data_IF_042961523987
#
_entry.id   IF_042961523987
#
_cell.length_a   1.000
_cell.length_b   1.000
_cell.length_c   1.000
_cell.angle_alpha   90.00
_cell.angle_beta   90.00
_cell.angle_gamma   90.00
#
_symmetry.space_group_name_H-M   'P 1'
#
loop_
_entity.id
_entity.type
_entity.pdbx_description
1 polymer ?
#
# COMPACT_ATOMS: atom_id res chain seq x y z
N UNK A 1 -7.03 -12.32 6.88
CA UNK A 1 -7.95 -12.44 7.94
C UNK A 1 -7.93 -10.66 8.35
N UNK A 2 -7.19 -9.48 8.39
CA UNK A 2 -7.47 -8.20 9.29
C UNK A 2 -8.20 -7.21 8.03
N UNK A 3 -8.80 -8.13 7.01
CA UNK A 3 -9.46 -7.33 6.18
C UNK A 3 -11.05 -7.32 6.74
N UNK A 4 -11.35 -8.26 7.29
CA UNK A 4 -12.85 -9.20 7.73
C UNK A 4 -13.69 -7.93 8.76
N UNK A 5 -12.38 -7.20 9.14
CA UNK A 5 -13.20 -6.53 10.79
C UNK A 5 -13.49 -4.91 10.13
N UNK A 6 -13.01 -4.80 8.63
CA UNK A 6 -13.32 -3.36 8.61
C UNK A 6 -14.98 -3.27 7.71
N UNK A 7 -15.68 -4.52 7.39
CA UNK A 7 -17.10 -4.11 7.15
C UNK A 7 -18.13 -3.16 7.70
N UNK A 8 -18.17 -3.90 8.74
CA UNK A 8 -19.07 -2.89 9.69
C UNK A 8 -19.19 -1.70 10.20
N UNK A 9 -17.84 -1.10 10.80
CA UNK A 9 -17.66 0.31 10.79
C UNK A 9 -17.81 1.17 9.59
N UNK A 10 -17.94 0.99 8.56
CA UNK A 10 -17.37 1.70 7.19
C UNK A 10 -18.48 1.37 6.42
N UNK A 11 -19.02 0.66 6.33
CA UNK A 11 -20.69 0.26 5.79
C UNK A 11 -21.72 1.19 6.43
N UNK A 12 -21.70 2.09 7.75
CA UNK A 12 -22.77 2.97 7.76
C UNK A 12 -22.12 3.79 7.61
N UNK A 13 -21.25 4.69 6.97
CA UNK A 13 -20.96 6.02 6.44
C UNK A 13 -20.74 5.96 5.07
N UNK A 14 -20.72 4.74 4.29
CA UNK A 14 -20.67 5.29 3.09
C UNK A 14 -21.62 3.92 2.21
N UNK A 15 -22.92 4.40 1.80
CA UNK A 15 -23.79 3.67 0.78
C UNK A 15 -23.13 3.27 -0.15
N UNK A 16 -22.77 1.63 -0.20
CA UNK A 16 -21.63 1.04 -0.84
C UNK A 16 -23.07 0.60 -2.37
N UNK A 17 -24.23 0.35 -1.53
CA UNK A 17 -25.05 0.28 -2.97
C UNK A 17 -25.35 1.30 -3.68
N UNK A 18 -25.73 2.91 -3.15
CA UNK A 18 -25.63 3.80 -3.84
C UNK A 18 -24.53 3.65 -4.83
N UNK A 19 -23.38 3.86 -4.30
CA UNK A 19 -22.00 3.81 -5.35
C UNK A 19 -21.59 2.70 -6.30
N UNK A 20 -21.45 1.54 -6.15
CA UNK A 20 -22.09 0.52 -6.59
C UNK A 20 -23.35 0.87 -7.87
N UNK A 21 -24.18 1.37 -7.53
CA UNK A 21 -25.22 1.73 -8.76
C UNK A 21 -24.97 2.92 -9.34
N UNK A 22 -24.37 3.77 -8.85
CA UNK A 22 -23.38 4.61 -9.93
C UNK A 22 -22.59 4.06 -10.71
N UNK A 23 -21.78 3.35 -10.25
CA UNK A 23 -20.78 2.46 -10.67
C UNK A 23 -21.23 1.58 -12.18
N UNK A 24 -22.54 0.95 -12.23
CA UNK A 24 -22.86 0.60 -12.96
C UNK A 24 -23.87 1.08 -13.78
N UNK A 25 -24.83 2.28 -13.46
CA UNK A 25 -25.31 2.84 -14.27
C UNK A 25 -24.77 3.32 -15.73
N UNK A 26 -25.41 3.06 -16.68
CA UNK A 26 -24.90 3.53 -18.33
C UNK A 26 -25.68 4.97 -18.33
N UNK A 27 -24.75 5.90 -18.21
CA UNK A 27 -24.98 7.03 -18.69
C UNK A 27 -24.74 7.69 -20.24
N UNK A 28 -25.85 7.68 -21.31
CA UNK A 28 -25.08 8.11 -22.47
C UNK A 28 -24.80 9.56 -22.89
N UNK A 29 -24.05 10.44 -21.68
CA UNK A 29 -23.80 11.37 -21.96
C UNK A 29 -22.46 11.56 -22.81
N UNK A 30 -22.00 12.38 -23.63
CA UNK A 30 -20.76 12.25 -24.01
C UNK A 30 -19.82 12.70 -22.84
N UNK A 31 -18.66 11.78 -22.54
CA UNK A 31 -17.78 12.69 -21.27
C UNK A 31 -17.19 13.94 -22.04
N UNK A 32 -17.30 14.83 -21.12
CA UNK A 32 -16.56 16.11 -22.22
C UNK A 32 -15.18 16.33 -22.49
N UNK A 33 -14.40 15.73 -22.44
CA UNK A 33 -13.21 14.91 -22.98
C UNK A 33 -13.47 13.98 -23.96
N UNK A 34 -14.07 14.07 -24.72
CA UNK A 34 -14.36 13.07 -26.36
C UNK A 34 -14.16 11.38 -26.18
N UNK A 35 -13.65 11.02 -24.99
CA UNK A 35 -13.92 9.78 -24.70
C UNK A 35 -14.81 9.08 -24.42
N UNK A 36 -15.21 7.47 -24.44
CA UNK A 36 -16.13 6.87 -24.31
C UNK A 36 -15.95 5.79 -23.18
N UNK A 37 -14.75 5.74 -22.30
CA UNK A 37 -14.48 5.49 -21.26
C UNK A 37 -14.66 6.58 -19.96
N UNK A 38 -15.62 6.40 -19.05
CA UNK A 38 -15.56 7.50 -17.87
C UNK A 38 -14.73 7.14 -16.56
N UNK A 39 -13.72 7.93 -16.38
CA UNK A 39 -13.44 8.27 -14.68
C UNK A 39 -14.44 8.26 -13.95
N UNK A 40 -14.25 8.00 -12.95
CA UNK A 40 -14.71 7.88 -11.35
C UNK A 40 -13.45 7.69 -10.80
N UNK A 41 -13.40 8.47 -9.53
CA UNK A 41 -12.83 9.08 -8.29
C UNK A 41 -13.41 8.76 -7.00
N UNK A 42 -12.41 8.42 -6.13
CA UNK A 42 -12.33 7.84 -4.61
C UNK A 42 -11.06 8.70 -4.54
N UNK A 43 -11.68 9.76 -3.49
CA UNK A 43 -10.56 11.02 -2.90
C UNK A 43 -11.01 11.06 -1.43
N UNK A 44 -9.50 11.22 -0.55
CA UNK A 44 -9.52 11.38 0.88
C UNK A 44 -8.18 10.86 1.21
N UNK A 45 -7.82 11.39 2.40
CA UNK A 45 -6.35 11.62 3.03
C UNK A 45 -6.26 9.87 3.58
N UNK A 46 -5.02 9.83 3.53
CA UNK A 46 -4.18 8.14 3.65
C UNK A 46 -5.12 7.93 5.25
N UNK A 47 -5.04 6.45 4.53
CA UNK A 47 -5.52 5.60 5.26
C UNK A 47 -7.18 5.91 5.95
N UNK A 48 -7.86 6.76 4.81
CA UNK A 48 -9.64 6.91 5.24
C UNK A 48 -9.63 5.36 4.78
N UNK A 49 -9.32 4.94 3.94
CA UNK A 49 -9.98 3.63 3.39
C UNK A 49 -10.91 3.14 2.30
N UNK A 50 -9.86 4.19 0.84
CA UNK A 50 -10.19 4.63 -0.07
C UNK A 50 -10.51 3.01 -0.88
N UNK A 51 -9.12 2.55 -0.81
CA UNK A 51 -8.89 1.05 -1.72
C UNK A 51 -10.01 -0.24 -0.94
N UNK A 52 -10.28 -0.26 0.99
CA UNK A 52 -11.09 -0.86 1.26
C UNK A 52 -12.33 -0.72 0.53
N UNK A 53 -13.19 0.72 0.99
CA UNK A 53 -14.05 0.67 -0.40
C UNK A 53 -14.21 0.23 -1.78
N UNK A 54 -13.42 0.12 -2.48
CA UNK A 54 -13.12 -0.54 -3.60
C UNK A 54 -13.25 -2.19 -3.64
N UNK A 55 -12.15 -2.33 -2.81
CA UNK A 55 -12.85 -3.87 -2.42
C UNK A 55 -14.29 -4.37 -1.98
N UNK A 56 -14.49 -3.67 -1.09
CA UNK A 56 -16.42 -3.83 -0.29
C UNK A 56 -16.83 -3.91 -1.97
N UNK A 57 -16.96 -2.53 -2.61
CA UNK A 57 -17.53 -3.19 -4.18
C UNK A 57 -17.43 -3.77 -4.88
N UNK A 58 -16.32 -4.55 -4.89
CA UNK A 58 -16.05 -5.96 -5.98
C UNK A 58 -16.16 -7.18 -4.98
N UNK A 59 -16.81 -7.14 -4.00
CA UNK A 59 -17.65 -8.49 -3.17
C UNK A 59 -19.12 -8.11 -3.97
N UNK A 60 -19.58 -6.87 -4.77
CA UNK A 60 -20.92 -7.07 -4.95
C UNK A 60 -20.94 -7.96 -6.78
N UNK A 61 -21.21 -9.45 -6.63
CA UNK A 61 -21.63 -10.02 -7.53
C UNK A 61 -21.91 -9.54 -8.92
N UNK A 62 -23.08 -8.47 -8.60
CA UNK A 62 -23.46 -7.52 -9.88
C UNK A 62 -22.60 -6.64 -10.36
N UNK A 63 -21.60 -5.96 -9.82
CA UNK A 63 -20.62 -5.28 -10.51
C UNK A 63 -19.70 -6.32 -11.42
N UNK A 64 -19.30 -7.24 -10.83
CA UNK A 64 -18.68 -8.48 -11.49
C UNK A 64 -19.00 -8.87 -13.03
N UNK A 65 -20.93 -8.88 -12.96
CA UNK A 65 -21.59 -9.18 -13.73
C UNK A 65 -21.96 -7.81 -14.94
N UNK A 66 -21.60 -6.99 -14.46
CA UNK A 66 -22.27 -5.53 -14.79
C UNK A 66 -20.99 -5.70 -15.98
N UNK A 67 -19.32 -5.60 -15.87
CA UNK A 67 -18.33 -5.46 -16.86
C UNK A 67 -17.89 -6.92 -17.44
N UNK A 68 -18.82 -7.76 -17.67
CA UNK A 68 -18.38 -9.13 -18.31
C UNK A 68 -17.08 -9.77 -17.78
N UNK A 69 -17.47 -9.67 -16.18
CA UNK A 69 -16.09 -9.95 -14.93
C UNK A 69 -14.90 -9.91 -16.18
N UNK A 70 -14.72 -8.71 -16.30
CA UNK A 70 -13.28 -7.46 -16.90
C UNK A 70 -13.27 -6.90 -15.92
N UNK A 71 -12.43 -6.93 -14.60
CA UNK A 71 -12.24 -6.10 -13.50
C UNK A 71 -10.48 -6.60 -13.10
N UNK A 72 -9.93 -5.33 -13.96
CA UNK A 72 -8.37 -5.34 -13.26
C UNK A 72 -8.01 -4.22 -12.47
N UNK A 73 -7.15 -4.69 -11.35
CA UNK A 73 -6.46 -3.88 -10.74
C UNK A 73 -5.01 -3.52 -10.65
N UNK A 74 -4.42 -2.74 -10.81
CA UNK A 74 -3.46 -1.83 -11.03
C UNK A 74 -2.72 -0.75 -9.89
N UNK A 75 -2.39 -1.27 -9.00
CA UNK A 75 -1.84 -0.26 -7.89
C UNK A 75 -0.91 0.33 -8.73
N UNK A 76 -0.93 2.02 -8.44
CA UNK A 76 0.04 3.01 -9.09
C UNK A 76 1.04 3.20 -8.02
N UNK A 77 2.28 3.48 -7.70
CA UNK A 77 3.09 3.82 -7.37
C UNK A 77 4.11 4.56 -7.44
N UNK A 78 4.39 5.86 -7.19
CA UNK A 78 5.35 7.13 -7.60
C UNK A 78 4.26 7.67 -8.71
N UNK A 79 5.23 8.65 -9.53
CA UNK A 79 4.66 9.54 -10.38
C UNK A 79 3.95 8.89 -11.32
N UNK A 80 3.15 8.95 -12.24
CA UNK A 80 2.63 8.07 -13.30
C UNK A 80 3.73 8.99 -14.55
N UNK A 81 4.42 9.50 -14.55
CA UNK A 81 5.50 10.19 -15.53
C UNK A 81 6.06 9.42 -16.23
N UNK A 82 6.03 8.13 -15.91
CA UNK A 82 6.30 6.62 -17.02
C UNK A 82 5.17 5.87 -17.33
N UNK A 83 4.62 6.45 -18.29
CA UNK A 83 3.87 5.69 -19.48
C UNK A 83 3.72 4.75 -19.65
N UNK A 84 4.61 4.44 -19.75
CA UNK A 84 5.42 2.71 -20.16
C UNK A 84 5.11 2.16 -19.21
N UNK A 85 5.57 2.23 -17.96
CA UNK A 85 5.45 1.81 -16.92
C UNK A 85 3.91 1.14 -16.33
N UNK A 86 3.17 2.26 -16.42
CA UNK A 86 1.60 2.42 -16.36
C UNK A 86 1.30 1.60 -16.92
N UNK A 87 0.94 1.72 -18.42
CA UNK A 87 0.68 0.55 -20.29
C UNK A 87 0.99 -0.68 -19.51
N UNK A 88 2.05 -1.24 -19.15
CA UNK A 88 2.75 -2.50 -19.03
C UNK A 88 1.82 -3.50 -17.70
N UNK A 89 2.04 -2.59 -16.82
CA UNK A 89 1.32 -2.81 -15.29
C UNK A 89 -0.41 -3.20 -15.83
N UNK A 90 -0.33 -2.68 -16.48
CA UNK A 90 -1.87 -2.51 -16.88
C UNK A 90 -2.54 -3.56 -17.84
N UNK A 91 -1.73 -3.91 -19.23
CA UNK A 91 -1.25 -5.00 -19.87
C UNK A 91 -1.36 -6.59 -18.95
N UNK A 92 -0.46 -6.24 -17.86
CA UNK A 92 0.06 -7.70 -16.78
C UNK A 92 -1.26 -7.64 -16.02
N UNK A 93 -2.47 -6.81 -15.81
CA UNK A 93 -3.26 -7.18 -14.84
C UNK A 93 -4.78 -7.44 -16.01
N UNK A 94 -4.68 -7.76 -17.50
CA UNK A 94 -5.29 -7.97 -18.78
C UNK A 94 -5.13 -9.23 -18.58
N UNK A 95 -3.91 -10.14 -19.00
CA UNK A 95 -3.23 -10.76 -19.45
C UNK A 95 -1.87 -11.15 -18.88
N UNK A 96 -1.74 -12.51 -18.79
CA UNK A 96 -0.29 -13.11 -18.44
C UNK A 96 -0.05 -13.94 -19.54
N UNK A 97 0.95 -14.33 -20.69
CA UNK A 97 2.61 -13.50 -20.12
C UNK A 97 2.19 -12.24 -20.68
N UNK A 98 3.35 -11.01 -20.37
CA UNK A 98 3.45 -9.49 -20.38
C UNK A 98 4.40 -9.85 -21.81
N UNK A 99 4.11 -8.87 -23.24
CA UNK A 99 4.62 -8.72 -24.03
C UNK A 99 6.14 -8.13 -23.42
N UNK A 100 7.25 -7.86 -24.20
CA UNK A 100 7.96 -7.20 -23.99
C UNK A 100 8.39 -5.93 -24.62
N UNK A 101 7.81 -4.76 -24.62
CA UNK A 101 8.11 -3.87 -25.51
C UNK A 101 9.24 -2.39 -25.11
N UNK A 102 10.21 -1.92 -25.85
CA UNK A 102 10.92 -0.95 -25.63
C UNK A 102 10.61 0.83 -25.65
N UNK A 103 9.51 0.40 -26.62
CA UNK A 103 9.17 1.96 -27.51
C UNK A 103 7.63 2.08 -26.83
N UNK A 104 7.51 2.97 -27.24
CA UNK A 104 5.63 3.48 -26.40
C UNK A 104 4.90 3.42 -27.85
N UNK A 105 5.25 3.43 -29.52
CA UNK A 105 4.28 2.78 -30.09
C UNK A 105 3.67 1.53 -30.19
N UNK A 106 5.00 0.40 -30.24
CA UNK A 106 3.87 -1.08 -29.75
C UNK A 106 3.31 -1.40 -29.05
N UNK A 107 4.09 -0.46 -27.43
CA UNK A 107 2.99 -0.71 -26.34
C UNK A 107 1.70 -0.43 -26.33
N UNK A 108 1.16 0.99 -26.76
CA UNK A 108 0.24 1.64 -26.51
C UNK A 108 -1.07 1.28 -27.67
N UNK A 109 -0.62 0.45 -29.21
CA UNK A 109 -1.47 -0.26 -30.09
C UNK A 109 -1.75 -1.78 -29.06
N UNK A 110 -0.74 -2.43 -28.41
CA UNK A 110 -0.82 -3.82 -27.59
C UNK A 110 -1.92 -3.65 -26.91
N UNK A 111 -2.06 -2.15 -25.92
CA UNK A 111 -2.74 -1.90 -25.12
C UNK A 111 -4.14 -1.85 -25.07
N UNK A 112 -4.52 -1.08 -26.16
CA UNK A 112 -5.39 -0.63 -27.09
C UNK A 112 -6.31 -1.83 -27.63
N UNK A 113 -5.67 -3.01 -28.18
CA UNK A 113 -6.34 -4.50 -28.68
C UNK A 113 -6.71 -5.29 -27.50
N UNK A 114 -5.89 -5.10 -26.36
CA UNK A 114 -6.39 -5.85 -25.16
C UNK A 114 -7.31 -5.82 -24.57
N UNK A 115 -8.06 -4.11 -24.62
CA UNK A 115 -9.43 -3.89 -24.16
C UNK A 115 -10.16 -3.40 -25.23
N UNK A 116 -10.11 -3.72 -26.22
CA UNK A 116 -10.51 -3.59 -27.67
C UNK A 116 -12.39 -4.32 -27.67
N UNK A 117 -13.31 -3.43 -27.53
CA UNK A 117 -14.52 -4.28 -27.40
C UNK A 117 -14.74 -4.82 -26.49
N UNK A 118 -13.74 -4.71 -25.20
CA UNK A 118 -14.30 -5.29 -23.80
C UNK A 118 -15.07 -4.14 -22.81
N UNK A 119 -15.79 -4.60 -22.36
CA UNK A 119 -16.64 -3.86 -21.21
C UNK A 119 -16.23 -4.08 -19.41
N UNK A 120 -15.12 -3.07 -19.99
CA UNK A 120 -14.50 -3.60 -18.11
C UNK A 120 -14.36 -2.41 -17.20
N UNK A 121 -13.63 -2.68 -16.15
CA UNK A 121 -13.69 -1.79 -15.04
C UNK A 121 -11.98 -2.23 -14.72
N UNK A 122 -11.19 -0.44 -14.74
CA UNK A 122 -9.87 -0.77 -14.75
C UNK A 122 -10.05 0.00 -13.20
N UNK A 123 -9.43 -0.35 -12.13
CA UNK A 123 -9.08 0.05 -10.84
C UNK A 123 -7.36 0.59 -11.03
N UNK A 124 -7.40 1.58 -10.80
CA UNK A 124 -5.88 2.49 -10.81
C UNK A 124 -6.09 2.87 -8.87
N UNK A 125 -5.52 1.99 -8.55
CA UNK A 125 -5.39 2.04 -6.69
C UNK A 125 -3.85 3.37 -6.40
N UNK A 126 -3.79 4.16 -5.95
CA UNK A 126 -3.27 5.02 -5.04
C UNK A 126 -2.42 5.65 -6.19
N UNK A 127 -3.31 6.54 -6.81
CA UNK A 127 -2.72 7.32 -8.11
C UNK A 127 -2.18 8.22 -7.24
N UNK A 128 -1.08 8.87 -7.58
CA UNK A 128 -0.25 9.81 -7.32
C UNK A 128 0.81 10.70 -8.40
N UNK A 129 0.55 12.12 -8.78
CA UNK A 129 1.38 12.97 -9.49
C UNK A 129 1.18 12.62 -11.39
N UNK A 130 0.28 12.65 -11.60
CA UNK A 130 0.13 12.91 -12.84
C UNK A 130 0.06 13.66 -14.15
N UNK A 131 1.22 13.84 -14.71
CA UNK A 131 1.28 14.90 -15.96
C UNK A 131 -0.17 14.69 -16.51
N UNK A 132 -0.87 15.78 -16.68
CA UNK A 132 -2.46 15.91 -17.45
C UNK A 132 -2.13 15.47 -19.00
N UNK A 133 -1.17 16.19 -19.48
CA UNK A 133 -0.59 15.79 -20.79
C UNK A 133 -0.04 14.49 -21.24
N UNK A 134 0.28 13.87 -21.02
CA UNK A 134 0.69 12.30 -20.62
C UNK A 134 -0.56 11.69 -20.74
N UNK A 135 -1.49 11.69 -19.57
CA UNK A 135 -2.50 11.40 -19.15
C UNK A 135 -3.56 10.97 -20.43
N UNK A 136 -4.30 12.40 -21.03
CA UNK A 136 -5.18 12.95 -21.80
C UNK A 136 -4.91 12.93 -23.30
N UNK A 137 -3.26 12.58 -23.59
CA UNK A 137 -3.09 12.69 -25.04
C UNK A 137 -2.42 11.01 -25.04
N UNK A 138 -2.06 10.52 -24.23
CA UNK A 138 -1.24 9.22 -24.81
C UNK A 138 -2.06 8.00 -23.79
N UNK A 139 -2.43 8.28 -22.56
CA UNK A 139 -2.82 6.84 -22.36
C UNK A 139 -4.01 6.54 -21.89
N UNK A 140 -4.96 7.87 -21.84
CA UNK A 140 -6.60 7.77 -21.92
C UNK A 140 -7.28 7.33 -23.17
N UNK A 141 -6.26 7.95 -24.45
CA UNK A 141 -7.36 7.23 -25.84
C UNK A 141 -6.90 6.14 -26.09
N UNK A 142 -5.64 5.34 -25.37
CA UNK A 142 -5.80 4.10 -25.60
C UNK A 142 -7.01 2.82 -24.85
N UNK A 143 -6.98 3.60 -23.69
CA UNK A 143 -8.20 2.97 -22.72
C UNK A 143 -9.87 3.25 -23.41
N UNK A 144 -9.92 4.42 -24.18
CA UNK A 144 -10.82 4.82 -24.78
C UNK A 144 -11.13 3.63 -25.86
N UNK A 145 -10.83 2.63 -26.24
CA UNK A 145 -11.13 1.64 -27.11
C UNK A 145 -12.28 0.74 -26.02
N UNK A 146 -12.52 0.30 -25.36
CA UNK A 146 -13.51 -0.01 -24.59
C UNK A 146 -14.69 -0.11 -24.96
N UNK A 147 -15.29 -0.95 -24.86
CA UNK A 147 -16.60 -1.06 -24.98
C UNK A 147 -17.58 0.01 -24.04
N UNK A 148 -18.99 0.42 -24.82
CA UNK A 148 -19.66 1.67 -23.75
C UNK A 148 -20.17 0.46 -22.42
N UNK A 149 -19.99 1.79 -21.26
CA UNK A 149 -20.11 1.32 -19.88
C UNK A 149 -18.65 0.85 -19.52
N UNK A 150 -18.14 0.77 -20.02
CA UNK A 150 -16.19 0.62 -19.48
C UNK A 150 -16.24 1.65 -18.54
N UNK A 151 -15.16 1.62 -17.06
CA UNK A 151 -15.39 2.33 -16.13
C UNK A 151 -13.90 2.14 -16.06
N UNK A 152 -13.10 3.45 -15.58
CA UNK A 152 -11.86 3.19 -15.10
C UNK A 152 -12.15 4.05 -13.29
N UNK A 153 -12.08 3.44 -12.49
CA UNK A 153 -11.87 3.96 -11.21
C UNK A 153 -10.44 4.21 -10.28
N UNK A 154 -10.13 5.26 -10.20
CA UNK A 154 -9.47 5.93 -9.36
C UNK A 154 -9.22 6.19 -8.41
N UNK A 155 -8.41 5.31 -6.96
CA UNK A 155 -8.18 6.13 -5.74
C UNK A 155 -7.11 6.81 -5.81
N UNK A 156 -7.08 8.55 -4.81
CA UNK A 156 -6.31 9.01 -5.00
C UNK A 156 -6.24 9.79 -3.38
N UNK A 157 -5.23 10.64 -2.66
CA UNK A 157 -5.54 12.08 -1.79
C UNK A 157 -5.42 12.77 -2.38
N UNK A 158 -5.61 13.36 -4.02
CA UNK A 158 -5.39 14.76 -4.60
C UNK A 158 -6.83 14.76 -5.43
N UNK A 159 -7.53 16.01 -5.02
CA UNK A 159 -8.10 16.09 -5.54
C UNK A 159 -8.55 16.69 -7.04
N UNK A 160 -7.52 17.60 -6.92
CA UNK A 160 -7.18 18.40 -8.19
C UNK A 160 -6.41 17.29 -9.15
N UNK A 161 -6.15 16.42 -8.94
CA UNK A 161 -5.39 14.95 -9.63
C UNK A 161 -6.41 13.85 -10.11
N UNK A 162 -7.57 14.06 -9.61
CA UNK A 162 -8.39 13.13 -10.29
C UNK A 162 -9.61 14.02 -11.31
N UNK A 163 -9.65 15.01 -10.93
CA UNK A 163 -10.33 15.87 -11.49
C UNK A 163 -10.05 16.32 -12.94
N UNK A 164 -8.30 16.61 -13.19
CA UNK A 164 -7.06 16.65 -14.02
C UNK A 164 -6.99 15.50 -15.04
N UNK A 165 -7.36 14.32 -14.22
CA UNK A 165 -7.54 12.69 -14.67
C UNK A 165 -9.22 12.67 -15.89
N UNK A 166 -9.81 14.05 -15.78
CA UNK A 166 -11.38 14.01 -16.33
C UNK A 166 -12.40 13.15 -15.25
N UNK A 167 -12.45 13.01 -14.07
CA UNK A 167 -13.07 12.48 -13.26
C UNK A 167 -13.96 13.90 -12.60
N UNK A 168 -15.48 13.98 -13.03
CA UNK A 168 -16.08 14.75 -12.75
C UNK A 168 -16.80 15.28 -11.42
N UNK A 169 -17.19 16.31 -11.43
CA UNK A 169 -17.52 16.36 -9.67
C UNK A 169 -18.81 15.57 -9.34
N UNK A 170 -19.40 14.74 -10.00
CA UNK A 170 -20.64 13.38 -10.23
C UNK A 170 -20.32 12.79 -9.97
N UNK A 171 -18.93 11.80 -10.55
CA UNK A 171 -18.03 11.48 -10.49
C UNK A 171 -17.31 10.88 -9.36
N UNK A 172 -16.94 11.98 -8.37
CA UNK A 172 -15.60 12.29 -7.73
C UNK A 172 -17.17 11.29 -5.99
N UNK A 173 -16.28 11.07 -5.96
CA UNK A 173 -16.66 10.47 -4.12
C UNK A 173 -14.98 11.03 -3.57
N UNK A 174 -15.88 11.52 -2.77
CA UNK A 174 -14.81 12.22 -1.45
C UNK A 174 -14.56 11.44 -0.32
N UNK A 175 -14.24 10.67 0.20
CA UNK A 175 -14.44 9.97 1.54
C UNK A 175 -14.12 10.66 2.86
N UNK A 176 -15.11 11.05 3.73
CA UNK A 176 -14.85 11.76 4.93
C UNK A 176 -14.46 11.11 6.22
N UNK A 177 -14.27 11.59 6.90
CA UNK A 177 -13.82 11.21 8.24
C UNK A 177 -14.80 10.99 8.89
N UNK A 178 -14.79 9.33 9.63
CA UNK A 178 -15.72 8.94 10.82
C UNK A 178 -15.79 10.35 12.41
N UNK A 179 -17.27 10.25 12.74
CA UNK A 179 -17.47 10.81 13.18
C UNK A 179 -17.00 10.50 14.83
N UNK A 180 -17.09 10.74 15.74
CA UNK A 180 -16.60 10.93 16.81
C UNK A 180 -16.87 9.62 17.42
N UNK A 181 -18.01 9.44 17.58
CA UNK A 181 -19.27 8.57 18.24
C UNK A 181 -18.47 6.70 17.27
N UNK A 182 -18.34 7.42 15.83
CA UNK A 182 -17.77 5.72 15.01
C UNK A 182 -16.55 5.35 15.77
N UNK A 183 -15.60 6.71 15.16
CA UNK A 183 -14.33 6.68 15.87
C UNK A 183 -14.12 5.79 16.99
N UNK A 184 -15.40 5.89 18.50
CA UNK A 184 -15.30 5.60 19.46
C UNK A 184 -15.32 4.00 19.72
N UNK A 185 -16.80 3.75 18.58
CA UNK A 185 -17.13 2.67 18.33
C UNK A 185 -15.70 1.22 17.55
N UNK A 186 -15.41 1.80 17.10
CA UNK A 186 -14.43 1.10 15.99
C UNK A 186 -13.38 1.20 17.01
N UNK A 187 -12.71 2.17 17.79
CA UNK A 187 -11.78 1.63 18.92
C UNK A 187 -12.04 1.15 19.55
N UNK A 188 -13.30 0.84 20.43
CA UNK A 188 -13.84 -0.32 21.64
C UNK A 188 -13.84 -1.53 20.80
N UNK A 189 -14.06 -1.64 19.51
CA UNK A 189 -14.30 -2.81 19.10
C UNK A 189 -12.34 -3.71 18.69
N UNK A 190 -12.15 -2.95 18.50
CA UNK A 190 -10.90 -3.30 18.05
C UNK A 190 -10.14 -3.70 19.54
N UNK A 191 -9.85 -2.70 20.34
CA UNK A 191 -8.99 -2.47 22.14
C UNK A 191 -9.60 -3.64 22.61
N UNK A 192 -11.23 -4.03 22.67
CA UNK A 192 -11.89 -5.05 23.90
C UNK A 192 -12.41 -6.05 22.90
N UNK A 193 -11.40 -6.91 22.73
CA UNK A 193 -12.27 -7.84 21.89
C UNK A 193 -13.41 -9.16 22.80
N UNK A 194 -12.88 -9.70 23.86
CA UNK A 194 -13.74 -10.04 24.90
C UNK A 194 -14.37 -8.87 26.22
N UNK A 195 -16.11 -8.51 25.89
CA UNK A 195 -16.13 -7.37 26.59
C UNK A 195 -17.14 -7.44 28.04
N UNK A 196 -16.80 -7.15 28.73
CA UNK A 196 -17.56 -6.31 29.83
C UNK A 196 -18.39 -5.04 30.04
N UNK A 197 -19.42 -4.98 30.12
CA UNK A 197 -19.78 -3.60 30.01
C UNK A 197 -19.31 -2.90 30.97
N UNK A 198 -18.63 -3.16 32.10
CA UNK A 198 -18.37 -2.65 33.64
C UNK A 198 -16.87 -2.17 32.63
N UNK A 199 -16.07 -2.53 31.87
CA UNK A 199 -15.04 -2.64 31.18
C UNK A 199 -15.18 -1.57 30.11
N UNK A 200 -16.11 -1.22 29.57
CA UNK A 200 -16.74 -0.07 28.50
C UNK A 200 -16.64 1.34 29.26
N UNK A 201 -17.50 1.19 30.19
CA UNK A 201 -17.77 2.24 31.43
C UNK A 201 -16.60 2.97 32.11
N UNK A 202 -16.07 2.11 32.43
CA UNK A 202 -14.63 2.40 33.43
C UNK A 202 -13.76 3.58 32.31
N UNK A 203 -13.85 3.09 31.23
CA UNK A 203 -12.71 3.63 30.07
C UNK A 203 -13.47 4.71 28.85
N UNK A 204 -14.94 4.80 29.19
CA UNK A 204 -15.38 5.52 28.13
C UNK A 204 -14.72 6.95 27.44
N UNK A 205 -15.09 7.41 28.85
CA UNK A 205 -14.04 9.04 28.60
C UNK A 205 -12.70 8.97 28.16
N UNK A 206 -12.20 8.32 28.65
CA UNK A 206 -10.91 8.44 28.22
C UNK A 206 -10.79 7.64 26.73
N UNK A 207 -11.57 6.37 26.41
CA UNK A 207 -11.56 5.93 24.97
C UNK A 207 -11.90 7.08 24.17
N UNK A 208 -13.04 7.99 24.41
CA UNK A 208 -13.57 9.28 23.86
C UNK A 208 -12.73 9.99 22.85
N UNK A 209 -11.74 10.62 23.99
CA UNK A 209 -10.49 11.47 23.99
C UNK A 209 -9.72 10.78 22.79
N UNK A 210 -9.14 9.52 23.47
CA UNK A 210 -8.17 9.00 22.43
C UNK A 210 -8.77 8.59 21.22
N UNK A 211 -9.62 8.46 20.75
CA UNK A 211 -10.71 8.20 19.23
C UNK A 211 -10.33 9.45 18.60
N UNK A 212 -11.14 10.75 19.23
CA UNK A 212 -10.91 12.36 19.01
C UNK A 212 -9.19 12.44 18.29
N UNK A 213 -8.74 11.78 19.39
CA UNK A 213 -7.00 12.41 18.93
C UNK A 213 -6.63 11.79 17.65
N UNK A 214 -6.94 10.16 17.20
CA UNK A 214 -7.21 9.61 15.79
C UNK A 214 -7.70 10.56 14.28
N UNK A 215 -8.52 11.62 14.86
CA UNK A 215 -9.33 12.69 14.39
C UNK A 215 -10.55 12.38 12.82
N UNK A 216 -11.01 11.27 13.31
CA UNK A 216 -11.54 10.27 12.68
C UNK A 216 -11.42 9.82 11.40
N UNK A 217 -9.38 9.06 11.08
CA UNK A 217 -8.97 8.49 10.41
C UNK A 217 -9.15 7.17 10.93
N UNK A 218 -9.79 5.86 9.96
CA UNK A 218 -9.60 4.90 10.41
C UNK A 218 -8.66 4.06 10.42
N UNK A 219 -7.30 4.22 9.55
CA UNK A 219 -6.08 3.45 10.16
C UNK A 219 -5.35 3.77 11.50
N UNK A 220 -5.74 5.26 11.64
CA UNK A 220 -4.80 5.80 13.29
C UNK A 220 -5.74 5.21 14.25
N UNK A 221 -7.43 4.84 13.91
CA UNK A 221 -8.29 4.48 14.97
C UNK A 221 -7.44 2.95 15.46
N UNK A 222 -7.66 2.25 14.02
CA UNK A 222 -7.33 0.71 14.38
C UNK A 222 -5.89 0.85 14.94
N UNK A 223 -4.89 1.52 14.28
CA UNK A 223 -3.22 1.56 15.00
C UNK A 223 -3.70 1.47 16.46
N UNK A 224 -4.30 2.99 17.19
CA UNK A 224 -4.53 3.04 18.40
C UNK A 224 -5.26 1.97 19.02
N UNK A 225 -5.81 1.53 18.80
CA UNK A 225 -7.08 0.28 19.11
C UNK A 225 -6.32 -1.14 19.34
N UNK A 226 -5.55 -1.40 18.70
CA UNK A 226 -4.14 -2.38 18.37
C UNK A 226 -3.52 -2.35 19.75
N UNK A 227 -2.99 -0.74 20.11
CA UNK A 227 -2.19 -0.65 20.78
C UNK A 227 -2.87 -0.93 22.76
N UNK A 228 -4.26 -0.34 22.45
CA UNK A 228 -4.89 -0.56 24.11
C UNK A 228 -5.19 -1.78 24.12
N UNK A 229 -4.86 -3.13 23.49
CA UNK A 229 -4.66 -4.27 23.64
C UNK A 229 -3.72 -4.71 24.70
N UNK A 230 -3.08 -4.44 24.93
CA UNK A 230 -1.71 -4.36 25.61
C UNK A 230 -1.66 -3.36 26.83
N UNK A 231 -1.49 -3.89 28.04
CA UNK A 231 -1.98 -2.92 29.24
C UNK A 231 -0.49 -2.09 29.48
N UNK A 232 0.68 -2.37 29.50
CA UNK A 232 1.63 -1.72 28.93
C UNK A 232 1.71 -0.24 28.41
N UNK A 233 1.40 -0.36 27.17
CA UNK A 233 1.20 -0.17 26.11
C UNK A 233 0.45 1.47 27.06
N UNK A 234 -0.75 0.85 26.92
CA UNK A 234 -1.96 1.69 27.74
C UNK A 234 -1.39 3.14 28.60
N UNK A 235 -0.60 1.90 29.33
CA UNK A 235 0.12 3.58 30.66
C UNK A 235 0.83 4.57 30.04
N UNK A 236 1.68 4.29 29.01
CA UNK A 236 2.47 5.24 28.13
C UNK A 236 1.58 6.02 27.57
N UNK A 237 0.47 5.87 26.80
CA UNK A 237 -0.55 6.72 25.60
C UNK A 237 -1.45 7.68 26.93
N UNK A 238 -1.74 7.22 28.08
CA UNK A 238 -2.30 8.11 29.06
C UNK A 238 -1.01 8.63 29.34
N UNK A 239 -0.07 8.48 29.80
CA UNK A 239 0.97 9.58 30.27
C UNK A 239 1.24 10.87 29.34
N UNK A 240 1.37 10.72 28.32
CA UNK A 240 1.62 11.22 26.81
C UNK A 240 0.59 12.70 27.05
N UNK A 241 -0.51 12.63 27.69
CA UNK A 241 -0.86 13.34 28.13
C UNK A 241 -1.38 14.51 26.40
N UNK A 242 -1.47 14.56 25.40
CA UNK A 242 -1.33 14.61 24.39
C UNK A 242 -1.71 13.92 23.12
N UNK A 243 -2.95 13.67 23.30
CA UNK A 243 -3.81 12.91 21.43
C UNK A 243 -4.41 13.51 20.79
N UNK A 244 -2.68 14.00 19.88
CA UNK A 244 -3.20 14.41 19.22
C UNK A 244 -2.43 13.77 17.86
N UNK A 245 -3.03 13.40 16.40
CA UNK A 245 -2.21 12.59 16.02
C UNK A 245 -2.87 12.94 14.43
N UNK A 246 -1.52 13.54 13.29
CA UNK A 246 -1.75 13.69 12.12
C UNK A 246 -1.38 12.63 11.13
N UNK A 247 -0.50 11.65 11.97
CA UNK A 247 0.12 10.49 11.21
C UNK A 247 0.12 9.20 11.76
N UNK A 248 0.61 8.20 11.24
CA UNK A 248 0.11 6.91 12.27
C UNK A 248 2.32 6.96 12.96
N UNK A 249 2.93 7.33 12.27
CA UNK A 249 4.11 8.06 12.78
C UNK A 249 4.29 8.37 13.94
N UNK A 250 3.64 10.02 14.52
CA UNK A 250 2.90 10.48 15.55
C UNK A 250 2.91 9.39 16.45
N UNK A 251 1.79 8.23 16.36
CA UNK A 251 0.89 7.68 16.90
C UNK A 251 1.75 7.11 18.01
N UNK A 252 2.82 6.18 16.98
CA UNK A 252 4.09 5.42 16.75
C UNK A 252 4.20 5.60 18.15
N UNK A 253 5.09 7.09 17.53
CA UNK A 253 5.94 7.72 18.84
C UNK A 253 5.61 7.73 20.10
N UNK A 254 4.19 8.37 19.83
CA UNK A 254 3.67 8.60 21.33
C UNK A 254 3.63 7.84 22.27
N UNK A 255 3.15 6.67 21.70
CA UNK A 255 2.85 5.77 22.00
C UNK A 255 3.67 4.33 23.10
N UNK A 256 5.25 4.61 23.08
CA UNK A 256 6.62 4.54 23.44
C UNK A 256 6.40 2.70 22.79
N UNK A 257 5.98 2.55 21.87
CA UNK A 257 6.04 0.82 21.27
C UNK A 257 6.91 1.14 20.22
N UNK A 258 7.53 2.72 19.35
CA UNK A 258 8.34 2.76 18.43
C UNK A 258 9.54 2.55 19.44
N UNK A 259 9.87 1.59 20.35
CA UNK A 259 11.24 1.96 20.88
C UNK A 259 12.05 2.10 20.01
N UNK A 260 12.99 2.37 20.53
CA UNK A 260 15.13 2.25 19.29
C UNK A 260 15.59 1.28 18.74
N UNK A 261 14.36 -0.10 19.15
CA UNK A 261 14.92 -1.28 18.35
C UNK A 261 13.94 -1.17 17.56
N UNK A 262 12.88 -0.99 17.35
CA UNK A 262 11.63 -1.37 16.49
C UNK A 262 11.84 -0.32 15.39
N UNK A 263 12.57 0.78 15.82
CA UNK A 263 12.68 1.86 15.19
C UNK A 263 13.75 0.92 13.72
N UNK A 264 14.95 0.87 14.41
CA UNK A 264 15.66 0.31 13.42
C UNK A 264 15.64 -0.84 12.47
N UNK A 265 14.83 -1.57 13.28
CA UNK A 265 14.20 -2.91 12.44
C UNK A 265 13.15 -2.12 10.98
N UNK A 266 11.98 -1.19 11.53
CA UNK A 266 11.35 0.10 10.57
C UNK A 266 12.83 0.13 9.74
N UNK A 267 13.11 1.27 9.95
CA UNK A 267 14.44 2.04 9.00
C UNK A 267 14.85 0.95 8.28
N UNK A 268 15.34 -0.49 8.32
CA UNK A 268 16.03 -1.21 7.66
C UNK A 268 15.22 -1.93 6.38
N UNK A 269 14.08 -1.52 6.36
CA UNK A 269 12.87 -2.02 5.70
C UNK A 269 13.08 -1.00 4.68
N UNK A 270 13.29 0.51 4.57
CA UNK A 270 13.58 0.91 3.83
C UNK A 270 14.70 0.57 2.08
N UNK A 271 15.83 -0.25 2.89
CA UNK A 271 16.70 -0.96 1.97
C UNK A 271 15.85 -2.10 0.97
N UNK A 272 14.85 -2.74 1.84
CA UNK A 272 13.87 -3.48 0.57
C UNK A 272 13.57 -3.02 -0.41
N UNK A 273 13.56 -3.50 -1.83
CA UNK A 273 12.54 -2.67 -2.68
C UNK A 273 11.21 -2.68 -2.43
N UNK A 274 10.22 -1.64 -3.42
CA UNK A 274 8.82 -1.62 -3.15
C UNK A 274 8.36 -2.69 -3.81
N UNK A 275 7.22 -2.91 -3.05
CA UNK A 275 6.61 -4.20 -3.20
C UNK A 275 7.68 -5.81 -2.78
N UNK A 276 8.55 -5.56 -2.54
CA UNK A 276 9.72 -7.06 -2.60
C UNK A 276 8.99 -8.36 -1.45
N UNK A 277 9.08 -9.32 -1.79
CA UNK A 277 8.49 -10.19 -0.87
C UNK A 277 9.68 -10.91 0.02
N UNK A 278 9.28 -10.75 0.98
CA UNK A 278 10.09 -11.39 2.59
C UNK A 278 9.34 -12.35 2.90
N UNK A 279 10.15 -13.47 3.14
CA UNK A 279 9.70 -14.36 4.23
C UNK A 279 10.26 -13.52 5.56
N UNK A 280 9.09 -14.35 6.79
CA UNK A 280 8.98 -13.86 8.15
C UNK A 280 9.88 -14.01 8.56
N UNK A 281 10.67 -15.12 8.74
CA UNK A 281 11.28 -15.95 9.51
C UNK A 281 13.17 -14.87 9.08
N UNK A 282 13.19 -14.80 7.36
CA UNK A 282 14.18 -14.04 6.69
C UNK A 282 14.48 -12.68 7.83
N UNK A 283 13.34 -12.13 7.46
CA UNK A 283 12.95 -10.61 7.85
C UNK A 283 13.47 -10.63 9.14
N UNK A 284 13.12 -11.13 10.75
CA UNK A 284 13.72 -11.20 11.62
C UNK A 284 14.80 -11.60 11.50
N UNK A 285 15.79 -12.61 11.12
CA UNK A 285 16.97 -12.94 11.38
C UNK A 285 17.90 -11.88 10.82
N UNK A 286 17.19 -11.06 8.96
CA UNK A 286 17.76 -10.01 8.83
C UNK A 286 18.28 -8.96 10.26
N UNK A 287 17.29 -8.51 10.85
CA UNK A 287 17.39 -7.64 12.23
C UNK A 287 18.05 -7.97 13.29
N UNK A 288 18.32 -9.64 13.36
CA UNK A 288 19.25 -10.05 14.21
C UNK A 288 20.47 -9.92 14.09
N UNK A 289 20.58 -10.44 12.78
CA UNK A 289 22.15 -9.79 12.07
C UNK A 289 22.49 -8.36 12.26
N UNK A 290 21.72 -7.42 12.13
CA UNK A 290 22.49 -5.93 11.96
C UNK A 290 22.37 -5.69 13.84
N UNK A 291 21.97 -6.59 14.67
CA UNK A 291 21.87 -6.34 16.13
C UNK A 291 20.86 -5.09 16.52
N UNK A 292 19.82 -5.50 15.93
CA UNK A 292 18.33 -4.23 16.29
C UNK A 292 17.91 -4.93 17.58
N UNK A 293 17.87 -6.49 17.44
CA UNK A 293 17.19 -7.38 18.69
C UNK A 293 17.93 -7.24 19.89
N UNK A 294 19.30 -6.52 19.76
CA UNK A 294 19.87 -7.11 20.65
C UNK A 294 20.44 -5.83 22.08
N UNK A 295 19.88 -6.35 23.16
CA UNK A 295 20.21 -5.49 24.47
C UNK A 295 20.34 -6.53 25.22
N UNK A 296 21.39 -7.04 25.69
CA UNK A 296 22.18 -7.48 26.79
C UNK A 296 22.16 -8.97 27.16
N UNK A 297 22.04 -10.06 26.50
CA UNK A 297 22.06 -11.37 26.78
C UNK A 297 21.75 -12.22 25.29
N UNK A 298 23.02 -12.07 25.19
CA UNK A 298 23.48 -13.37 23.65
C UNK A 298 22.23 -14.52 23.64
N UNK A 299 20.88 -14.30 24.10
CA UNK A 299 20.03 -15.71 23.88
C UNK A 299 19.86 -15.24 21.86
N UNK A 300 19.71 -16.08 21.66
CA UNK A 300 19.38 -16.47 20.11
C UNK A 300 17.85 -16.47 19.99
N UNK A 301 17.28 -17.28 21.49
CA UNK A 301 15.93 -17.53 21.45
C UNK A 301 14.70 -16.25 21.67
N UNK A 302 15.53 -15.53 22.62
CA UNK A 302 15.30 -14.27 23.28
C UNK A 302 14.86 -13.37 22.42
N UNK A 303 16.34 -12.93 21.06
CA UNK A 303 16.04 -11.75 19.85
C UNK A 303 15.02 -13.18 18.99
N UNK A 304 14.67 -14.18 18.64
CA UNK A 304 13.71 -14.40 17.80
C UNK A 304 12.53 -14.11 18.40
N UNK A 305 12.02 -14.23 19.88
CA UNK A 305 10.78 -13.77 20.24
C UNK A 305 10.66 -12.18 20.09
N UNK A 306 11.33 -11.40 20.43
CA UNK A 306 11.24 -10.37 20.03
C UNK A 306 11.54 -9.49 18.80
N UNK A 307 12.02 -10.55 17.65
CA UNK A 307 11.76 -10.07 16.55
C UNK A 307 10.37 -10.33 15.88
N UNK A 308 10.43 -11.04 16.61
CA UNK A 308 8.15 -12.07 16.01
C UNK A 308 7.30 -11.26 16.58
N UNK A 309 8.17 -10.60 18.14
CA UNK A 309 6.63 -9.26 18.54
C UNK A 309 6.89 -8.16 17.57
N UNK A 310 8.14 -7.45 17.41
CA UNK A 310 7.93 -7.21 16.36
C UNK A 310 7.40 -6.74 15.06
N UNK A 311 7.81 -8.00 14.25
CA UNK A 311 6.94 -8.49 13.11
C UNK A 311 5.46 -8.23 13.50
N UNK A 312 5.17 -8.95 14.37
CA UNK A 312 3.96 -9.07 14.65
C UNK A 312 2.77 -7.46 14.81
N UNK A 313 3.68 -6.76 15.39
CA UNK A 313 3.83 -5.21 15.54
C UNK A 313 3.27 -4.37 14.38
N UNK A 314 4.56 -4.91 13.31
CA UNK A 314 4.44 -4.17 11.88
C UNK A 314 3.22 -4.99 10.47
N UNK A 315 3.07 -6.56 11.23
CA UNK A 315 1.80 -7.07 10.27
C UNK A 315 0.31 -6.33 11.18
N UNK A 316 0.36 -6.47 12.09
CA UNK A 316 -0.95 -6.01 12.95
C UNK A 316 -1.36 -4.33 12.41
N UNK A 317 -0.15 -3.23 11.87
CA UNK A 317 -0.69 -1.84 11.33
C UNK A 317 -0.33 -2.16 9.97
N UNK A 318 -0.90 -3.33 9.44
CA UNK A 318 -0.52 -3.71 7.64
C UNK A 318 0.40 -2.82 7.19
N UNK A 319 1.73 -2.84 8.12
CA UNK A 319 3.04 -2.12 7.52
C UNK A 319 3.77 -3.58 6.53
N UNK A 320 3.38 -4.50 7.27
CA UNK A 320 3.83 -5.72 6.55
C UNK A 320 2.57 -6.26 6.19
N UNK A 321 1.96 -6.62 4.81
CA UNK A 321 0.83 -7.23 4.51
C UNK A 321 1.34 -8.85 3.41
N UNK A 322 0.58 -9.82 4.02
CA UNK A 322 1.07 -10.69 4.19
C UNK A 322 0.14 -11.41 2.35
N UNK A 323 0.51 -12.28 2.06
CA UNK A 323 0.16 -13.19 0.75
C UNK A 323 0.69 -13.96 0.69
N UNK A 324 -0.78 -15.02 0.62
CA UNK A 324 -0.80 -16.56 0.49
C UNK A 324 0.07 -16.92 -1.39
N UNK A 325 0.73 -17.66 -1.55
CA UNK A 325 1.29 -18.22 -2.26
C UNK A 325 0.22 -19.56 -2.74
N UNK A 326 -0.23 -19.75 -3.32
CA UNK A 326 -0.68 -21.27 -4.24
C UNK A 326 0.39 -21.83 -4.40
N UNK A 327 0.51 -23.04 -3.54
CA UNK A 327 1.23 -24.10 -3.93
C UNK A 327 1.41 -24.83 -5.16
N UNK A 328 2.33 -25.36 -6.04
CA UNK A 328 1.65 -26.05 -6.90
C UNK A 328 1.39 -27.10 -6.61
N UNK A 329 0.71 -28.04 -7.38
CA UNK A 329 -0.13 -29.49 -6.59
C UNK A 329 1.10 -30.65 -5.86
N UNK A 330 0.06 -31.10 -5.08
CA UNK A 330 0.58 -32.04 -3.97
C UNK A 330 1.61 -31.63 -2.68
N UNK A 331 1.23 -31.07 -1.67
CA UNK A 331 1.52 -31.60 0.02
C UNK A 331 2.02 -30.36 0.10
N UNK A 332 2.49 -29.19 -0.15
CA UNK A 332 3.64 -28.38 0.30
C UNK A 332 2.26 -27.26 1.30
N UNK A 333 3.39 -26.80 2.17
CA UNK A 333 2.43 -25.80 3.23
C UNK A 333 2.29 -24.74 2.58
N UNK A 334 1.17 -24.35 2.77
CA UNK A 334 1.04 -22.60 2.41
C UNK A 334 2.10 -21.65 3.04
N UNK A 335 2.78 -20.92 1.96
CA UNK A 335 3.82 -20.31 2.46
C UNK A 335 3.25 -18.59 2.46
N UNK A 336 3.23 -17.65 3.45
CA UNK A 336 3.14 -16.52 3.49
C UNK A 336 4.24 -15.97 3.61
N UNK A 337 4.12 -15.00 2.25
CA UNK A 337 4.84 -13.90 2.32
C UNK A 337 4.63 -12.41 2.73
N UNK A 338 5.51 -11.48 2.44
CA UNK A 338 4.69 -10.61 3.66
C UNK A 338 5.98 -9.68 2.33
N UNK A 339 4.60 -8.35 2.18
CA UNK A 339 5.35 -6.76 1.45
C UNK A 339 5.26 -5.60 2.40
N UNK A 340 5.71 -4.86 2.27
CA UNK A 340 5.44 -3.55 2.39
C UNK A 340 4.62 -2.55 2.30
N UNK A 341 3.38 -2.11 3.12
CA UNK A 341 2.52 -1.61 2.55
C UNK A 341 3.77 -0.26 2.05
N UNK A 342 3.13 0.45 0.53
CA UNK A 342 4.33 1.16 -0.08
C UNK A 342 4.24 2.85 0.73
N UNK A 343 3.27 3.22 1.17
CA UNK A 343 3.12 4.61 1.47
C UNK A 343 4.24 4.45 3.08
N UNK A 344 4.18 3.29 3.77
CA UNK A 344 4.78 3.19 4.99
C UNK A 344 6.59 2.46 4.68
N UNK A 345 6.70 1.93 3.33
CA UNK A 345 7.99 1.94 3.35
C UNK A 345 8.77 3.59 2.28
N UNK A 346 7.49 4.57 1.71
CA UNK A 346 8.01 5.93 1.81
C UNK A 346 8.39 6.56 3.09
N UNK A 347 7.71 6.20 4.63
CA UNK A 347 8.10 6.82 5.88
C UNK A 347 9.37 6.23 6.31
N UNK A 348 9.22 4.45 5.88
CA UNK A 348 10.91 4.11 6.51
C UNK A 348 12.15 4.61 5.48
N UNK A 349 11.58 4.73 4.24
CA UNK A 349 13.11 5.48 3.30
C UNK A 349 12.85 7.34 4.14
N UNK A 350 11.81 7.84 4.58
CA UNK A 350 12.33 9.07 5.08
C UNK A 350 12.92 8.92 6.34
N UNK A 351 13.02 7.83 7.52
CA UNK A 351 12.95 7.79 8.69
C UNK A 351 14.42 7.50 8.68
N UNK A 352 14.67 6.59 7.47
CA UNK A 352 16.00 5.93 7.26
C UNK A 352 17.43 7.21 6.99
N UNK A 353 16.68 8.12 6.18
CA UNK A 353 17.39 9.37 5.68
C UNK A 353 18.33 8.34 4.36
N UNK A 354 19.49 8.84 4.54
CA UNK A 354 20.98 8.35 3.48
C UNK A 354 21.43 7.04 4.56
N UNK A 355 20.61 6.29 5.85
CA UNK A 355 21.71 4.88 6.48
C UNK A 355 20.99 3.77 5.92
N UNK A 356 19.70 3.50 5.08
CA UNK A 356 19.44 2.44 4.77
C UNK A 356 18.47 2.45 3.44
N UNK A 357 19.09 2.09 2.14
CA UNK A 357 18.84 2.53 0.59
C UNK A 357 18.56 1.63 0.36
N UNK A 358 17.73 1.91 -0.61
CA UNK A 358 17.18 0.74 -2.01
C UNK A 358 17.40 1.95 -3.15
N UNK A 359 18.32 1.10 -4.44
CA UNK A 359 18.70 1.61 -5.55
C UNK A 359 18.18 1.24 -6.67
N UNK A 360 17.15 1.53 -7.50
CA UNK A 360 16.92 1.06 -8.51
C UNK A 360 17.65 1.63 -10.05
N UNK A 361 17.78 1.08 -10.99
CA UNK A 361 18.17 1.22 -11.88
C UNK A 361 17.52 2.73 -12.88
N UNK A 362 18.29 3.95 -13.21
CA UNK A 362 17.68 5.03 -13.86
C UNK A 362 18.33 6.28 -13.16
N UNK A 363 18.85 5.94 -11.42
CA UNK A 363 18.44 7.07 -10.62
C UNK A 363 20.25 7.27 -10.60
N UNK A 364 20.79 8.41 -10.01
CA UNK A 364 22.09 8.58 -9.63
C UNK A 364 22.24 8.31 -8.37
N UNK A 365 22.96 7.38 -7.96
CA UNK A 365 23.63 6.27 -6.87
C UNK A 365 23.95 7.75 -6.45
N UNK A 366 23.59 7.93 -5.06
CA UNK A 366 24.14 9.16 -4.09
C UNK A 366 24.96 8.14 -3.02
N UNK A 367 25.59 7.45 -2.62
CA UNK A 367 26.35 7.37 -1.42
C UNK A 367 26.91 8.24 0.07
N UNK A 368 26.34 7.85 0.98
CA UNK A 368 26.18 8.74 2.33
C UNK A 368 27.44 7.86 3.33
N UNK A 369 28.30 8.86 3.92
CA UNK A 369 28.89 8.14 5.04
C UNK A 369 28.30 7.69 6.07
N UNK A 370 26.91 7.94 5.91
CA UNK A 370 26.04 7.61 6.85
C UNK A 370 25.82 5.97 6.44
N UNK A 371 25.78 5.75 5.37
CA UNK A 371 25.29 4.71 4.86
C UNK A 371 25.61 3.16 5.46
N UNK A 372 24.57 2.20 5.82
CA UNK A 372 24.80 1.34 6.40
C UNK A 372 24.23 -0.12 5.95
N UNK A 373 22.92 0.41 5.05
CA UNK A 373 22.45 -0.69 4.44
C UNK A 373 22.25 -0.14 2.66
N UNK A 374 22.84 -1.09 2.01
CA UNK A 374 22.54 -0.82 0.26
C UNK A 374 21.88 -1.65 -0.22
N UNK A 375 20.84 -1.88 -0.69
CA UNK A 375 20.58 -2.60 -2.24
C UNK A 375 20.48 -1.81 -3.24
N UNK A 376 20.95 -2.95 -4.39
CA UNK A 376 21.28 -2.48 -5.38
C UNK A 376 20.99 -3.28 -6.59
N UNK A 377 20.00 -3.05 -7.63
CA UNK A 377 18.99 -3.57 -8.13
C UNK A 377 19.16 -3.33 -9.49
N UNK A 378 20.01 -4.05 -10.21
CA UNK A 378 21.20 -3.84 -11.42
C UNK A 378 21.09 -5.05 -12.81
N UNK A 379 20.76 -4.02 -13.60
CA UNK A 379 20.94 -5.22 -15.13
C UNK A 379 22.72 -5.60 -15.03
N UNK A 380 22.54 -6.83 -15.82
CA UNK A 380 23.48 -7.33 -16.14
C UNK A 380 24.69 -6.95 -16.95
N UNK A 381 24.55 -5.32 -17.47
CA UNK A 381 25.78 -5.05 -17.92
C UNK A 381 25.90 -3.94 -16.90
N UNK A 382 25.55 -3.15 -15.96
CA UNK A 382 25.86 -2.12 -15.31
C UNK A 382 26.76 -2.28 -13.90
N UNK A 383 27.45 -3.28 -13.73
CA UNK A 383 27.56 -3.89 -12.04
C UNK A 383 28.99 -3.06 -12.50
N UNK A 384 30.05 -2.66 -13.22
CA UNK A 384 31.23 -1.86 -13.52
C UNK A 384 31.40 -0.82 -13.20
N UNK A 385 29.94 0.03 -13.45
CA UNK A 385 30.11 1.78 -13.34
C UNK A 385 29.77 1.96 -11.75
N UNK A 386 29.61 1.10 -10.61
CA UNK A 386 28.91 1.64 -9.63
C UNK A 386 30.57 1.56 -8.29
N UNK A 387 31.00 0.33 -8.82
CA UNK A 387 32.28 0.94 -7.82
C UNK A 387 32.98 1.92 -7.43
N UNK A 388 32.84 2.97 -8.13
CA UNK A 388 33.88 4.33 -8.02
C UNK A 388 32.85 4.86 -6.74
N UNK A 389 31.41 4.60 -6.77
CA UNK A 389 30.31 5.72 -5.52
C UNK A 389 30.49 4.77 -4.24
N UNK A 390 30.46 3.53 -4.33
CA UNK A 390 30.75 2.61 -3.45
C UNK A 390 32.07 2.92 -2.25
N UNK A 391 32.78 3.62 -2.59
CA UNK A 391 34.08 3.56 -1.84
C UNK A 391 33.76 4.67 -1.10
N UNK A 392 32.46 5.68 -0.97
CA UNK A 392 31.89 6.39 -0.06
C UNK A 392 30.81 5.89 1.08
N UNK A 393 30.94 5.03 1.11
CA UNK A 393 29.91 4.07 1.99
C UNK A 393 30.88 3.21 2.95
N UNK A 394 31.51 4.33 3.69
CA UNK A 394 32.62 3.60 4.62
C UNK A 394 32.24 3.17 6.45
N UNK A 395 30.39 2.73 6.05
CA UNK A 395 29.76 2.10 6.91
C UNK A 395 29.11 1.36 6.83
N UNK A 396 29.17 0.67 5.59
CA UNK A 396 27.95 -0.31 4.81
C UNK A 396 28.26 -1.73 5.44
N UNK A 397 26.95 -2.06 6.50
CA UNK A 397 27.00 -3.60 7.20
C UNK A 397 26.42 -4.42 6.57
N UNK A 398 25.73 -4.01 5.30
CA UNK A 398 24.85 -4.64 4.51
C UNK A 398 24.76 -3.98 2.79
N UNK A 399 25.37 -5.10 2.43
CA UNK A 399 25.38 -4.98 0.64
C UNK A 399 24.54 -6.16 0.03
N UNK A 400 23.84 -5.77 -0.38
CA UNK A 400 22.24 -7.03 -0.92
C UNK A 400 22.82 -6.21 -2.85
N UNK A 401 22.90 -7.21 -3.56
CA UNK A 401 22.59 -7.49 -4.93
C UNK A 401 21.57 -7.88 -5.28
N UNK A 402 20.57 -6.84 -6.08
CA UNK A 402 19.54 -8.27 -6.42
C UNK A 402 19.74 -8.03 -7.85
N UNK A 403 19.78 -8.95 -8.85
CA UNK A 403 19.85 -8.98 -9.72
C UNK A 403 18.88 -8.82 -10.66
N UNK A 404 18.58 -7.51 -11.51
CA UNK A 404 17.57 -7.29 -12.29
C UNK A 404 18.02 -8.50 -13.46
N UNK A 405 16.94 -9.61 -13.12
CA UNK A 405 16.49 -10.44 -14.59
C UNK A 405 16.18 -9.82 -15.22
N UNK A 406 16.62 -10.33 -16.99
CA UNK A 406 15.62 -10.19 -17.56
C UNK A 406 14.20 -10.18 -17.92
N UNK A 407 13.72 -10.42 -16.55
CA UNK A 407 12.31 -10.98 -15.73
C UNK A 407 12.15 -9.74 -14.27
N UNK A 408 13.19 -9.06 -13.93
CA UNK A 408 12.94 -7.93 -13.04
C UNK A 408 11.44 -7.31 -13.85
N UNK A 409 10.39 -7.82 -14.13
CA UNK A 409 9.13 -7.29 -13.70
C UNK A 409 9.36 -7.28 -11.89
N UNK A 410 8.66 -6.36 -11.50
CA UNK A 410 7.77 -6.33 -10.30
C UNK A 410 6.34 -7.29 -10.81
N UNK A 411 6.65 -8.42 -10.68
CA UNK A 411 6.02 -10.06 -10.71
C UNK A 411 6.51 -10.75 -11.76
N UNK A 412 6.68 -12.10 -11.08
CA UNK A 412 6.07 -13.45 -11.38
C UNK A 412 7.42 -14.44 -12.09
N UNK A 413 7.33 -15.61 -11.56
CA UNK A 413 7.34 -16.88 -12.06
C UNK A 413 7.99 -18.09 -11.24
N UNK A 414 7.85 -19.29 -11.31
CA UNK A 414 8.12 -20.43 -12.42
C UNK A 414 7.47 -21.77 -12.56
N UNK A 415 7.33 -22.94 -13.17
CA UNK A 415 8.51 -23.14 -14.23
C UNK A 415 7.88 -23.83 -15.39
N UNK A 416 8.66 -23.67 -16.29
CA UNK A 416 8.72 -25.09 -18.04
C UNK A 416 7.16 -24.66 -18.67
#
# INVERSE_FOLDING_TARGET
>A
MLMLDCHDAMAGHINKEEYGEKLTTVRTSRVASGGTVRVNSITGVTGIGKSTLVHLLLEDKNVWKHFDHHIYWVSVSGWIDDKKRLASAIIEAIQKPVPQYYEWDPLRVHLKDCIKGKKFLLILDDVCGVDNLTWDEELKPCLDAGALGSRILVTTQDRNLAAKMGSSSEDMLHLGRLSDDDSLLLLCDIALPIRTEKQIRDRETVGRELAKGCQGVPFLIKTLGYFLRDKKIWSNVLDSGNWSWNSVEELLISSDVYTADLRECFKFCASLPNDYEIDKDILIKLWMAQGFLDRKQGDQTEMEMKGEEYFNILVMFSFLQGYERGGGVAHDQKVIRYKFYRPLHALAQSQAGNGSVCFENGAMLICSRKMRHLTLILRDDDVDSISPTLNQAKKLQALKFIKSSRRWNPLMIPPN
#
